data_IF_439116677385
#
_entry.id   IF_439116677385
#
_cell.length_a   1.000
_cell.length_b   1.000
_cell.length_c   1.000
_cell.angle_alpha   90.00
_cell.angle_beta   90.00
_cell.angle_gamma   90.00
#
_symmetry.space_group_name_H-M   'P 1'
#
loop_
_entity.id
_entity.type
_entity.pdbx_description
1 polymer ?
#
# COMPACT_ATOMS: atom_id res chain seq x y z
N UNK A 1 -25.18 -22.97 -6.60
CA UNK A 1 -25.25 -21.81 -5.53
C UNK A 1 -23.87 -21.30 -5.18
N UNK A 2 -23.67 -19.96 -6.11
CA UNK A 2 -22.65 -18.95 -5.36
C UNK A 2 -22.74 -18.85 -4.17
N UNK A 3 -22.43 -19.05 -3.19
CA UNK A 3 -22.71 -18.75 -1.45
C UNK A 3 -21.75 -17.47 -2.09
N UNK A 4 -22.36 -16.02 -1.61
CA UNK A 4 -21.98 -14.98 -1.64
C UNK A 4 -20.82 -14.90 -0.06
N UNK A 5 -19.65 -15.46 -0.29
CA UNK A 5 -18.72 -15.74 0.67
C UNK A 5 -18.41 -14.10 1.29
N UNK A 6 -18.82 -13.56 1.94
CA UNK A 6 -18.70 -12.37 2.46
C UNK A 6 -17.08 -12.30 3.90
N UNK A 7 -16.04 -11.01 3.77
CA UNK A 7 -14.84 -11.32 4.54
C UNK A 7 -15.45 -10.16 5.49
N UNK A 8 -14.40 -10.28 6.56
CA UNK A 8 -14.39 -9.33 7.49
C UNK A 8 -12.30 -8.60 7.29
N UNK A 9 -12.54 -7.99 7.69
CA UNK A 9 -11.41 -7.38 7.82
C UNK A 9 -10.88 -7.34 9.37
N UNK A 10 -9.73 -8.34 9.91
CA UNK A 10 -9.25 -8.74 11.34
C UNK A 10 -8.41 -6.99 11.64
N UNK A 11 -7.99 -6.26 10.95
CA UNK A 11 -7.36 -4.84 11.58
C UNK A 11 -7.60 -4.66 12.32
N UNK A 12 -9.16 -4.82 12.80
CA UNK A 12 -9.88 -3.34 13.07
C UNK A 12 -11.04 -3.80 14.34
N UNK A 13 -10.41 -4.72 15.14
CA UNK A 13 -10.73 -4.81 16.13
C UNK A 13 -10.41 -4.59 17.54
N UNK A 14 -9.82 -3.43 17.12
CA UNK A 14 -9.18 -2.11 18.56
C UNK A 14 -8.72 -0.61 18.03
N UNK A 15 -9.49 -0.42 17.03
CA UNK A 15 -9.05 0.93 16.60
C UNK A 15 -10.07 1.82 16.83
N UNK A 16 -9.90 3.62 17.30
CA UNK A 16 -11.06 4.68 16.81
C UNK A 16 -10.97 4.78 15.32
N UNK A 17 -12.69 4.47 14.97
CA UNK A 17 -13.25 4.74 13.85
C UNK A 17 -13.93 5.29 13.75
N UNK A 18 -13.50 6.36 12.52
CA UNK A 18 -14.95 7.70 12.09
C UNK A 18 -15.34 6.61 11.00
N UNK A 19 -16.78 6.70 10.69
CA UNK A 19 -17.65 5.87 9.81
C UNK A 19 -18.09 6.67 8.98
N UNK A 20 -17.54 7.08 7.73
CA UNK A 20 -17.75 7.96 6.78
C UNK A 20 -19.07 7.71 6.22
N UNK A 21 -19.76 6.35 5.68
CA UNK A 21 -21.27 5.37 5.10
C UNK A 21 -21.22 4.68 5.66
N UNK A 22 -22.51 3.65 5.51
CA UNK A 22 -22.71 2.40 5.80
C UNK A 22 -21.63 1.37 5.73
N UNK A 23 -21.00 1.73 5.37
CA UNK A 23 -19.68 0.55 4.81
C UNK A 23 -18.07 0.71 4.74
N UNK A 24 -18.26 2.40 4.20
CA UNK A 24 -16.85 3.49 3.94
C UNK A 24 -16.41 3.92 5.79
N UNK A 25 -15.21 3.83 5.48
CA UNK A 25 -14.45 4.07 7.23
C UNK A 25 -13.47 4.98 6.92
N UNK A 26 -13.17 5.51 7.66
CA UNK A 26 -11.48 6.46 7.82
C UNK A 26 -10.43 5.58 9.24
N UNK A 27 -9.56 5.03 8.87
CA UNK A 27 -8.85 4.92 10.35
C UNK A 27 -7.41 5.52 9.68
N UNK A 28 -6.79 5.94 10.96
CA UNK A 28 -5.63 6.46 11.09
C UNK A 28 -4.28 5.43 11.37
N UNK A 29 -3.64 4.73 10.81
CA UNK A 29 -2.62 3.80 11.14
C UNK A 29 -1.12 4.37 11.37
N UNK A 30 -0.70 3.90 12.45
CA UNK A 30 0.58 4.33 12.94
C UNK A 30 1.55 3.44 12.43
N UNK A 31 2.32 3.62 11.25
CA UNK A 31 3.75 3.01 11.13
C UNK A 31 4.76 3.18 11.54
N UNK A 32 5.70 2.54 12.31
CA UNK A 32 6.68 2.11 13.44
C UNK A 32 8.21 2.82 12.58
N UNK A 33 8.58 3.60 12.46
CA UNK A 33 10.15 3.68 11.97
C UNK A 33 11.07 3.39 13.25
N UNK A 34 11.57 1.78 13.07
CA UNK A 34 12.43 1.01 14.33
C UNK A 34 13.81 2.07 14.45
N UNK A 35 14.25 3.20 13.51
CA UNK A 35 15.05 3.54 13.33
C UNK A 35 14.99 4.98 14.60
N UNK A 36 14.43 5.24 14.70
CA UNK A 36 14.32 6.25 16.60
C UNK A 36 14.40 5.27 17.40
N UNK A 37 14.34 4.03 17.40
CA UNK A 37 14.83 3.63 18.56
C UNK A 37 16.18 3.50 19.46
N UNK A 38 16.67 4.96 20.06
CA UNK A 38 17.66 5.00 20.54
C UNK A 38 17.52 3.61 21.38
N UNK A 39 18.30 2.48 21.27
CA UNK A 39 18.73 1.35 22.44
C UNK A 39 18.04 1.70 23.72
N UNK A 40 16.91 2.06 24.09
CA UNK A 40 16.80 2.03 25.57
C UNK A 40 16.48 0.79 25.83
N UNK A 41 17.86 0.58 27.11
CA UNK A 41 17.83 0.16 27.86
C UNK A 41 16.81 -1.11 27.75
N UNK A 42 16.81 -2.42 27.20
CA UNK A 42 16.21 -3.25 26.84
C UNK A 42 15.19 -3.60 28.29
N UNK A 43 13.63 -3.23 28.42
CA UNK A 43 13.46 -3.39 29.28
C UNK A 43 12.85 -5.01 29.41
N UNK A 44 13.51 -5.68 30.36
CA UNK A 44 13.28 -6.97 29.83
C UNK A 44 11.94 -8.12 30.32
N UNK A 45 11.20 -7.98 28.94
CA UNK A 45 10.17 -8.61 28.31
C UNK A 45 10.35 -9.30 27.67
N UNK A 46 10.92 -10.98 27.62
CA UNK A 46 10.76 -11.79 26.13
C UNK A 46 9.67 -11.04 25.41
N UNK A 47 10.27 -10.73 24.24
CA UNK A 47 9.34 -10.29 23.03
C UNK A 47 9.23 -11.71 22.22
N UNK A 48 8.04 -12.51 23.36
CA UNK A 48 7.43 -14.01 22.65
C UNK A 48 6.79 -13.31 21.00
N UNK A 49 7.83 -13.73 19.73
CA UNK A 49 6.80 -13.43 18.61
C UNK A 49 5.39 -15.03 18.43
N UNK A 50 4.52 -14.38 18.92
CA UNK A 50 3.52 -14.75 18.60
C UNK A 50 3.04 -15.47 17.50
N UNK A 51 2.00 -16.55 17.09
CA UNK A 51 1.92 -16.61 15.87
C UNK A 51 0.17 -17.44 16.28
N UNK A 52 -0.85 -17.28 15.23
CA UNK A 52 -2.13 -17.54 15.39
C UNK A 52 -2.02 -18.75 15.04
N UNK A 53 -3.57 -19.51 14.96
CA UNK A 53 -3.70 -20.65 14.41
C UNK A 53 -3.82 -21.46 13.39
N UNK A 54 -3.01 -20.06 12.27
CA UNK A 54 -2.59 -20.40 10.95
C UNK A 54 -1.49 -20.31 10.49
N UNK A 55 -0.42 -20.00 11.70
CA UNK A 55 1.09 -20.29 12.28
C UNK A 55 1.54 -18.68 11.13
N UNK A 56 0.08 -17.41 11.16
CA UNK A 56 0.90 -16.17 10.78
C UNK A 56 0.84 -15.24 12.03
N UNK A 57 1.94 -14.70 11.83
CA UNK A 57 2.13 -13.44 12.79
C UNK A 57 2.03 -12.86 13.21
N UNK A 58 1.53 -12.58 14.85
CA UNK A 58 0.70 -11.87 15.07
C UNK A 58 1.38 -10.23 15.88
N UNK A 59 1.44 -9.18 14.74
CA UNK A 59 1.77 -8.19 15.14
C UNK A 59 0.68 -7.25 15.78
N UNK A 60 1.52 -6.83 17.34
CA UNK A 60 0.70 -6.11 18.01
C UNK A 60 1.06 -4.79 17.63
N UNK A 61 -0.07 -3.97 17.38
CA UNK A 61 0.25 -1.96 16.89
C UNK A 61 -0.28 -1.41 18.27
N UNK A 62 0.92 -0.32 18.57
CA UNK A 62 -0.10 0.46 19.64
C UNK A 62 -0.38 1.66 18.59
N UNK A 63 -1.35 2.54 19.67
CA UNK A 63 -2.69 3.65 19.26
C UNK A 63 -2.00 4.87 18.45
N UNK A 64 -0.86 4.76 19.09
CA UNK A 64 0.07 6.40 19.02
C UNK A 64 0.74 6.55 19.66
N UNK A 65 2.13 6.71 18.95
CA UNK A 65 3.51 7.09 18.84
C UNK A 65 3.55 8.38 18.38
N UNK A 66 4.23 9.26 18.74
CA UNK A 66 5.41 10.41 18.17
C UNK A 66 6.07 10.84 17.21
N UNK A 67 6.86 9.38 17.08
CA UNK A 67 7.45 9.05 16.57
C UNK A 67 7.36 8.22 15.03
N UNK A 68 6.09 7.87 15.17
CA UNK A 68 5.72 7.11 14.32
C UNK A 68 4.74 7.77 12.52
N UNK A 69 4.83 7.73 11.75
CA UNK A 69 4.03 7.94 10.12
C UNK A 69 2.69 7.77 10.78
N UNK A 70 1.52 8.52 10.70
CA UNK A 70 0.14 8.68 10.63
C UNK A 70 -0.30 8.39 9.27
N UNK A 71 -0.58 7.43 8.83
CA UNK A 71 -1.52 7.28 7.30
C UNK A 71 -3.01 7.37 8.04
N UNK A 72 -4.03 8.41 7.18
CA UNK A 72 -5.07 8.18 7.10
C UNK A 72 -5.62 7.39 5.75
N UNK A 73 -6.26 6.33 6.58
CA UNK A 73 -6.88 5.33 5.07
C UNK A 73 -8.14 4.95 4.94
N UNK A 74 -9.11 5.48 4.36
CA UNK A 74 -10.19 5.07 3.41
C UNK A 74 -10.47 3.82 3.38
N UNK A 75 -11.07 2.78 3.76
CA UNK A 75 -11.59 1.42 3.28
C UNK A 75 -12.66 0.93 3.59
N UNK A 76 -12.85 -0.47 3.78
CA UNK A 76 -14.22 -1.26 4.09
C UNK A 76 -13.65 -2.19 5.26
N UNK A 77 -14.67 -2.38 5.91
CA UNK A 77 -14.49 -3.19 7.37
C UNK A 77 -14.77 -4.74 6.49
N UNK A 78 -15.86 -4.83 5.36
CA UNK A 78 -16.41 -5.65 5.15
C UNK A 78 -16.90 -5.65 3.87
N UNK A 79 -16.61 -6.91 2.85
CA UNK A 79 -16.83 -7.19 0.97
C UNK A 79 -17.17 -8.72 1.27
N UNK A 80 -17.55 -8.44 0.25
CA UNK A 80 -17.50 -10.05 -1.01
C UNK A 80 -16.42 -10.11 -1.18
N UNK A 81 -16.05 -11.39 -1.28
CA UNK A 81 -14.21 -11.99 -1.62
C UNK A 81 -13.80 -10.98 -2.92
N UNK A 82 -14.57 -10.78 -4.08
CA UNK A 82 -14.18 -10.40 -5.28
C UNK A 82 -13.45 -8.93 -5.05
N UNK A 83 -13.91 -8.29 -3.93
CA UNK A 83 -14.12 -7.05 -3.46
C UNK A 83 -12.90 -6.60 -2.08
N UNK A 84 -11.67 -7.76 -1.90
CA UNK A 84 -11.12 -7.62 -0.58
C UNK A 84 -10.07 -6.83 -0.72
N UNK A 85 -9.66 -6.18 -2.27
CA UNK A 85 -8.68 -5.06 -1.80
C UNK A 85 -9.59 -3.63 -1.41
N UNK A 86 -10.75 -3.83 -0.97
CA UNK A 86 -10.96 -2.35 -0.52
C UNK A 86 -11.07 -2.41 1.07
N UNK A 87 -10.46 -3.65 1.57
CA UNK A 87 -10.34 -3.91 3.01
C UNK A 87 -8.31 -3.71 3.00
N UNK A 88 -8.35 -3.37 4.36
CA UNK A 88 -6.85 -3.90 4.96
C UNK A 88 -6.42 -4.75 5.63
N UNK A 89 -4.92 -4.93 5.17
CA UNK A 89 -4.63 -6.51 5.94
C UNK A 89 -3.92 -6.55 6.63
N UNK A 90 -3.74 -7.01 7.53
CA UNK A 90 -2.34 -7.31 8.59
C UNK A 90 -0.85 -7.64 7.22
N UNK A 91 -1.17 -7.98 6.69
CA UNK A 91 0.63 -8.24 5.46
C UNK A 91 0.71 -6.52 4.87
N UNK A 92 -0.21 -5.80 4.87
CA UNK A 92 -0.11 -4.89 3.89
C UNK A 92 0.27 -3.68 5.09
N UNK A 93 0.33 -3.77 6.34
CA UNK A 93 0.76 -3.12 7.42
C UNK A 93 2.41 -3.45 7.74
N UNK A 94 2.26 -4.82 7.96
CA UNK A 94 3.55 -5.15 8.07
C UNK A 94 4.64 -5.30 6.99
N UNK A 95 4.58 -5.29 5.83
CA UNK A 95 5.03 -4.34 4.46
C UNK A 95 5.53 -2.98 5.23
N UNK A 96 4.42 -1.76 5.41
CA UNK A 96 4.49 -0.82 5.39
C UNK A 96 5.51 -0.62 6.72
N UNK A 97 6.20 -1.07 7.64
CA UNK A 97 6.54 -1.10 8.65
C UNK A 97 8.39 -1.36 8.09
N UNK A 98 8.47 -2.41 7.41
CA UNK A 98 9.43 -2.98 6.47
C UNK A 98 9.86 -1.53 5.56
N UNK A 99 9.02 -1.08 4.22
CA UNK A 99 9.39 0.13 3.48
C UNK A 99 9.98 1.04 4.57
N UNK A 100 9.23 1.46 5.42
CA UNK A 100 10.15 3.26 6.08
C UNK A 100 11.26 2.67 6.64
N UNK A 101 11.76 1.35 7.85
CA UNK A 101 12.78 0.63 8.04
C UNK A 101 14.32 0.64 6.49
N UNK A 102 13.13 0.13 5.68
CA UNK A 102 14.78 -0.51 4.83
C UNK A 102 15.12 0.43 3.74
N UNK A 103 16.27 0.42 3.75
CA UNK A 103 16.71 1.64 2.59
C UNK A 103 16.57 1.05 1.02
N UNK A 104 16.49 -0.30 0.59
CA UNK A 104 16.11 -0.81 -0.51
C UNK A 104 15.20 0.16 -1.66
N UNK A 105 14.69 0.49 -0.83
CA UNK A 105 13.17 1.49 -1.61
C UNK A 105 13.94 2.99 -2.01
N UNK A 106 15.02 3.21 -1.85
CA UNK A 106 15.75 4.16 -1.61
C UNK A 106 16.13 4.32 -3.14
N UNK A 107 15.66 5.59 -4.47
CA UNK A 107 15.72 5.82 -5.23
C UNK A 107 15.11 4.54 -6.44
N UNK A 108 14.67 3.69 -6.12
CA UNK A 108 13.80 2.74 -7.14
C UNK A 108 12.90 2.80 -7.81
N UNK A 109 12.93 1.98 -8.82
CA UNK A 109 11.41 2.01 -9.24
C UNK A 109 10.88 0.80 -8.91
N UNK A 110 9.63 0.88 -8.00
CA UNK A 110 9.27 -0.29 -7.66
C UNK A 110 7.59 -0.51 -7.86
N UNK A 111 7.28 -1.47 -7.96
CA UNK A 111 5.63 -2.09 -8.33
C UNK A 111 5.13 -2.71 -7.50
N UNK A 112 3.91 -2.27 -7.04
CA UNK A 112 3.17 -3.25 -6.34
C UNK A 112 1.95 -3.94 -7.01
N UNK A 113 1.85 -4.96 -6.92
CA UNK A 113 0.85 -6.20 -7.49
C UNK A 113 -0.26 -6.39 -6.26
N UNK A 114 -1.32 -5.80 -6.67
CA UNK A 114 -2.52 -5.86 -5.45
C UNK A 114 -2.59 -4.58 -4.74
N UNK A 115 -2.34 -3.55 -4.91
CA UNK A 115 -2.19 -2.48 -3.70
C UNK A 115 -3.44 -2.20 -3.04
N UNK A 116 -4.43 -2.86 -3.78
CA UNK A 116 -5.73 -2.68 -2.54
C UNK A 116 -6.23 -1.05 -2.02
N UNK A 117 -5.91 -0.75 -0.55
CA UNK A 117 -5.59 0.26 -0.37
C UNK A 117 -4.89 1.73 -0.63
N UNK A 118 -3.52 0.88 -0.70
CA UNK A 118 -2.66 1.54 -1.70
C UNK A 118 -1.57 2.02 -0.39
N UNK A 119 -1.36 1.46 0.68
CA UNK A 119 -0.59 1.78 2.02
C UNK A 119 0.54 1.60 1.86
N UNK A 120 1.14 0.54 0.90
CA UNK A 120 2.89 0.10 0.63
C UNK A 120 2.90 1.22 -0.44
N UNK A 121 2.31 1.48 -1.36
CA UNK A 121 2.72 2.64 -2.77
C UNK A 121 2.76 3.63 -1.80
N UNK A 122 2.17 3.95 -1.28
CA UNK A 122 1.89 5.61 -0.65
C UNK A 122 3.42 5.57 0.67
N UNK A 123 3.61 4.85 1.11
CA UNK A 123 4.89 4.69 2.01
C UNK A 123 6.33 4.40 0.54
N UNK A 124 6.31 3.74 0.34
CA UNK A 124 7.17 3.66 -1.26
C UNK A 124 7.49 4.87 -1.85
N UNK A 125 6.52 5.91 -2.21
CA UNK A 125 6.95 6.68 -2.64
C UNK A 125 7.74 7.67 -1.90
N UNK A 126 7.64 7.52 -0.69
CA UNK A 126 8.32 8.83 -0.01
C UNK A 126 9.89 8.38 -0.14
N UNK A 127 9.97 7.17 -0.31
CA UNK A 127 11.80 6.58 -1.00
C UNK A 127 12.15 6.51 -2.43
N UNK A 128 11.05 6.20 -3.03
CA UNK A 128 11.14 5.26 -4.42
C UNK A 128 11.44 6.74 -5.17
N UNK A 129 12.36 6.55 -6.46
CA UNK A 129 12.22 7.37 -7.85
C UNK A 129 10.83 7.44 -8.70
N UNK A 130 10.26 6.02 -8.69
CA UNK A 130 8.67 6.08 -9.27
C UNK A 130 8.13 4.60 -8.00
N UNK A 131 6.55 4.78 -7.98
CA UNK A 131 6.05 3.70 -8.01
C UNK A 131 4.69 3.45 -8.62
N UNK A 132 4.89 2.18 -9.46
CA UNK A 132 3.67 1.79 -9.70
C UNK A 132 2.49 1.00 -9.02
N UNK A 133 1.67 1.44 -8.89
CA UNK A 133 0.44 0.94 -7.76
C UNK A 133 -0.41 0.30 -8.54
N UNK A 134 -0.86 -0.92 -8.52
CA UNK A 134 -1.27 -1.78 -9.38
C UNK A 134 -2.34 -2.72 -8.48
N UNK A 135 -3.57 -2.81 -9.56
CA UNK A 135 -4.61 -3.66 -9.09
C UNK A 135 -5.56 -3.86 -9.85
N UNK A 136 -6.29 -5.43 -9.88
CA UNK A 136 -7.28 -5.66 -11.24
C UNK A 136 -8.21 -4.96 -11.43
N UNK A 137 -8.90 -4.31 -10.26
CA UNK A 137 -10.00 -3.30 -10.72
C UNK A 137 -10.13 -2.30 -10.77
N UNK A 138 -10.84 -0.99 -11.58
CA UNK A 138 -10.88 0.09 -11.18
C UNK A 138 -11.54 1.38 -10.30
N UNK A 139 -12.37 0.50 -9.17
CA UNK A 139 -12.87 1.18 -8.19
C UNK A 139 -12.15 0.59 -7.51
N UNK A 140 -10.84 -0.25 -6.99
CA UNK A 140 -9.77 -0.55 -5.97
C UNK A 140 -9.12 0.69 -6.37
N UNK A 141 -8.78 0.92 -7.61
CA UNK A 141 -7.45 1.68 -8.01
C UNK A 141 -8.19 3.35 -8.06
N UNK A 142 -9.88 3.91 -7.90
CA UNK A 142 -10.00 4.96 -7.42
C UNK A 142 -9.73 5.36 -5.98
N UNK A 143 -9.84 4.25 -4.99
CA UNK A 143 -9.77 4.24 -3.99
C UNK A 143 -8.24 4.09 -3.10
N UNK A 144 -7.83 3.82 -3.87
CA UNK A 144 -5.76 3.83 -3.70
C UNK A 144 -5.30 5.09 -3.81
N UNK A 145 -6.32 5.83 -5.23
CA UNK A 145 -5.55 7.72 -5.56
C UNK A 145 -6.20 8.09 -4.58
N UNK A 146 -7.36 7.89 -4.46
CA UNK A 146 -7.72 8.63 -3.03
C UNK A 146 -7.01 8.96 -1.91
N UNK A 147 -6.82 7.59 -1.13
CA UNK A 147 -5.87 7.71 -0.08
C UNK A 147 -4.20 8.16 -0.66
N UNK A 148 -4.06 8.04 -1.65
CA UNK A 148 -2.77 8.62 -1.90
C UNK A 148 -3.11 10.43 -1.72
N UNK A 149 -3.59 10.60 -2.44
CA UNK A 149 -3.91 12.07 -2.15
C UNK A 149 -4.20 12.60 -0.78
N UNK A 150 -4.82 11.97 -0.10
CA UNK A 150 -5.32 11.91 1.56
C UNK A 150 -3.72 12.29 2.26
N UNK A 151 -2.78 11.39 1.57
CA UNK A 151 -1.51 11.58 2.69
C UNK A 151 -0.10 11.50 1.64
N UNK A 152 -0.52 12.38 0.73
CA UNK A 152 0.69 12.71 -0.47
C UNK A 152 1.63 13.73 0.28
N UNK A 153 0.88 14.72 0.99
CA UNK A 153 1.36 15.49 1.78
C UNK A 153 3.09 15.49 2.81
N UNK A 154 2.59 14.03 3.04
CA UNK A 154 3.53 13.82 3.96
C UNK A 154 4.96 13.68 3.17
N UNK A 155 5.02 13.80 2.09
CA UNK A 155 6.20 13.37 1.22
C UNK A 155 6.90 14.38 1.19
N UNK A 156 6.31 15.60 1.26
CA UNK A 156 7.22 17.19 1.28
C UNK A 156 8.19 16.54 2.40
N UNK A 157 7.86 16.21 4.02
CA UNK A 157 8.82 16.12 4.79
C UNK A 157 9.80 15.26 5.06
N UNK A 158 9.55 13.95 3.83
CA UNK A 158 10.97 12.87 3.45
C UNK A 158 11.45 13.57 2.14
N UNK A 159 11.35 14.66 1.14
CA UNK A 159 12.02 15.23 0.32
C UNK A 159 13.02 16.27 0.76
N UNK A 160 12.33 16.85 1.99
CA UNK A 160 13.24 17.81 2.67
C UNK A 160 14.29 17.16 3.73
N UNK A 161 14.50 15.61 3.93
CA UNK A 161 14.73 15.41 4.91
C UNK A 161 16.01 14.43 4.20
N UNK A 162 15.42 13.77 2.85
CA UNK A 162 16.64 13.69 2.28
C UNK A 162 17.26 14.23 0.63
N UNK A 163 17.09 15.65 1.07
CA UNK A 163 16.92 16.78 0.05
C UNK A 163 16.62 16.58 -1.39
N UNK A 164 15.68 15.85 -1.60
CA UNK A 164 14.92 15.47 -3.07
C UNK A 164 14.80 17.13 -3.32
N UNK A 165 15.07 17.64 -4.47
CA UNK A 165 14.49 18.74 -5.30
C UNK A 165 13.59 18.67 -6.19
N UNK A 166 12.92 17.42 -6.43
CA UNK A 166 11.95 17.44 -7.59
C UNK A 166 10.71 16.82 -7.06
N UNK A 167 9.25 17.42 -6.90
CA UNK A 167 8.21 17.82 -6.44
C UNK A 167 7.28 17.17 -7.19
N UNK A 168 7.76 16.47 -8.12
CA UNK A 168 6.66 15.64 -9.17
C UNK A 168 5.88 14.78 -8.31
N UNK A 169 4.72 14.30 -8.50
CA UNK A 169 4.01 13.08 -8.00
C UNK A 169 4.87 11.81 -8.64
N UNK A 170 5.04 11.08 -7.66
CA UNK A 170 6.27 9.74 -8.48
C UNK A 170 4.96 8.38 -8.43
N UNK A 171 4.12 8.95 -8.40
CA UNK A 171 2.82 7.63 -8.07
C UNK A 171 2.40 7.66 -9.56
N UNK A 172 2.33 6.12 -10.07
CA UNK A 172 1.30 5.62 -11.45
C UNK A 172 0.34 4.17 -11.22
N UNK A 173 -1.18 5.01 -10.82
CA UNK A 173 -2.35 4.15 -10.94
C UNK A 173 -2.24 3.22 -12.04
N UNK A 174 -2.39 1.81 -11.84
CA UNK A 174 -2.51 1.38 -13.38
C UNK A 174 -3.75 0.02 -13.17
N UNK A 175 -4.48 -0.13 -13.87
CA UNK A 175 -4.81 -1.99 -13.67
C UNK A 175 -3.82 -2.49 -14.53
N UNK A 176 -3.90 -3.85 -13.69
CA UNK A 176 -3.62 -4.92 -14.09
C UNK A 176 -3.72 -6.22 -13.71
N UNK A 177 -4.72 -6.71 -14.10
CA UNK A 177 -5.56 -8.22 -13.66
C UNK A 177 -4.01 -9.46 -14.35
N UNK A 178 -3.62 -9.87 -13.35
CA UNK A 178 -2.43 -10.77 -13.39
C UNK A 178 -3.11 -12.32 -13.83
N UNK A 179 -4.22 -12.60 -13.62
CA UNK A 179 -4.97 -13.65 -13.72
C UNK A 179 -5.02 -13.74 -15.61
N UNK A 180 -5.07 -12.53 -16.38
CA UNK A 180 -5.68 -12.25 -17.80
C UNK A 180 -4.39 -12.37 -18.80
N UNK A 181 -3.17 -13.34 -18.25
CA UNK A 181 -1.93 -13.43 -19.04
C UNK A 181 -2.01 -13.05 -20.66
N UNK A 182 -3.42 -13.62 -21.94
CA UNK A 182 -3.37 -13.66 -22.67
C UNK A 182 -4.09 -12.52 -23.44
N UNK A 183 -4.48 -10.95 -22.69
CA UNK A 183 -5.24 -9.71 -23.33
C UNK A 183 -3.78 -9.25 -23.41
N UNK A 184 -2.48 -9.57 -22.07
CA UNK A 184 -1.21 -8.23 -22.10
C UNK A 184 -0.04 -8.46 -23.09
N UNK A 185 -0.57 -9.81 -24.09
CA UNK A 185 0.96 -10.07 -25.49
C UNK A 185 0.55 -9.00 -26.49
N UNK A 186 -1.06 -8.59 -26.58
CA UNK A 186 -1.35 -7.64 -28.36
C UNK A 186 -0.87 -6.28 -27.76
N UNK A 187 -1.16 -6.10 -26.90
CA UNK A 187 -0.36 -4.24 -26.67
C UNK A 187 1.51 -4.16 -27.09
N UNK A 188 1.85 -5.39 -26.88
CA UNK A 188 3.31 -5.37 -27.03
C UNK A 188 3.52 -5.47 -29.27
N UNK A 189 2.24 -6.21 -29.52
CA UNK A 189 2.18 -6.08 -31.04
C UNK A 189 1.41 -5.20 -31.70
N UNK A 190 1.26 -4.07 -30.96
CA UNK A 190 0.32 -2.75 -31.31
C UNK A 190 2.09 -1.93 -31.49
N UNK A 191 2.65 -1.63 -30.34
CA UNK A 191 3.73 -1.51 -30.63
C UNK A 191 5.10 -1.52 -31.30
N UNK A 192 5.07 -3.17 -31.81
CA UNK A 192 5.88 -3.71 -32.74
C UNK A 192 5.00 -2.95 -34.16
N UNK A 193 4.14 -3.29 -34.06
CA UNK A 193 3.16 -2.51 -35.75
C UNK A 193 3.36 -0.84 -35.93
N UNK A 194 3.16 -0.27 -34.78
CA UNK A 194 3.64 0.83 -35.07
C UNK A 194 5.23 1.12 -35.12
N UNK A 195 6.17 0.73 -34.91
CA UNK A 195 7.30 0.80 -35.09
C UNK A 195 7.86 0.37 -36.31
N UNK A 196 7.14 -0.74 -37.13
CA UNK A 196 7.67 -1.40 -38.22
C UNK A 196 6.79 -0.57 -39.68
N UNK A 197 5.21 0.37 -39.07
CA UNK A 197 4.82 1.17 -40.04
C UNK A 197 5.33 2.44 -39.91
N UNK A 198 6.08 2.98 -39.21
CA UNK A 198 7.40 4.06 -39.00
C UNK A 198 8.14 3.92 -40.26
N UNK A 199 8.86 2.95 -40.10
CA UNK A 199 10.14 2.38 -40.76
C UNK A 199 9.95 2.41 -42.78
N UNK A 200 8.72 2.10 -43.22
CA UNK A 200 8.56 2.12 -44.28
C UNK A 200 7.99 3.12 -44.88
N UNK A 201 8.96 4.22 -44.57
CA UNK A 201 8.63 6.13 -44.91
C UNK A 201 10.17 6.16 -45.52
N UNK A 202 11.35 5.99 -45.38
CA UNK A 202 12.23 6.54 -45.50
C UNK A 202 12.67 5.65 -46.15
#
# INVERSE_FOLDING_TARGET
MNHDIFVLSEVHLCKTKNKISSEKYITRFCIKCSTYIEPKSVPSTENTIDYDSDGDLITNRTEFDNNAITLTIIHYNSTHLNNVGKQVWAASLLMADYIIYSDVFKDCYCIELGAGVGICSILASFKASHVFSTDKEDDILCLTQENYEFNCFMRYYFDAFYKKTDLELNVSFRKLNWFNVEKQHNGVNALHNLLYAKMDYL
#
